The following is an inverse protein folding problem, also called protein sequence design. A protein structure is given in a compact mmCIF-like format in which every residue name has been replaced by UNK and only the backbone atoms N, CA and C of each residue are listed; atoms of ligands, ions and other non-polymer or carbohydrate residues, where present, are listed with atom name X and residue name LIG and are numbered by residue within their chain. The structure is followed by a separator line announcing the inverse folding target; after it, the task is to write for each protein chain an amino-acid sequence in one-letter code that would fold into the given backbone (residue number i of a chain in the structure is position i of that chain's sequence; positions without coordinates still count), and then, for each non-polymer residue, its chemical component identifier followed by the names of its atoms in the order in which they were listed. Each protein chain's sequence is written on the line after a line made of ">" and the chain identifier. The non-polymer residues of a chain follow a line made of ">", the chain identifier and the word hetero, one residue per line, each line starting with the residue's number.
data_IF_530909849150
#
_entry.id   IF_530909849150
#
_cell.length_a   1.000
_cell.length_b   1.000
_cell.length_c   1.000
_cell.angle_alpha   90.00
_cell.angle_beta   90.00
_cell.angle_gamma   90.00
#
_symmetry.space_group_name_H-M   'P 1'
#
loop_
_entity.id
_entity.type
_entity.pdbx_description
1 polymer ?
#
# COMPACT_ATOMS: atom_id res chain seq x y z
N UNK A 1 39.58 1.46 -22.96
CA UNK A 1 37.95 2.21 -22.94
C UNK A 1 38.42 2.65 -21.93
N UNK A 2 38.36 3.79 -20.73
CA UNK A 2 38.49 4.07 -19.52
C UNK A 2 37.05 4.12 -18.76
N UNK A 3 36.54 3.06 -18.57
CA UNK A 3 35.39 3.70 -17.44
C UNK A 3 35.31 4.25 -17.14
N UNK A 4 33.98 5.87 -16.89
CA UNK A 4 34.18 6.75 -16.70
C UNK A 4 33.06 6.42 -15.78
N UNK A 5 33.63 6.56 -13.99
CA UNK A 5 33.15 7.27 -12.96
C UNK A 5 32.01 8.11 -13.18
N UNK A 6 30.36 7.94 -12.76
CA UNK A 6 29.75 8.76 -12.70
C UNK A 6 29.04 8.85 -11.02
N UNK A 7 29.55 9.56 -9.81
CA UNK A 7 28.68 9.80 -8.95
C UNK A 7 26.99 10.52 -8.49
N UNK A 8 26.25 9.58 -8.78
CA UNK A 8 24.60 9.70 -8.89
C UNK A 8 24.74 10.33 -6.89
N UNK A 9 23.64 11.41 -6.67
CA UNK A 9 23.17 11.67 -5.45
C UNK A 9 22.35 11.16 -5.24
N UNK A 10 21.90 10.35 -4.79
CA UNK A 10 20.21 9.59 -4.05
C UNK A 10 19.34 11.57 -3.75
N UNK A 11 18.60 11.60 -4.28
CA UNK A 11 17.49 12.66 -3.62
C UNK A 11 16.83 12.10 -2.61
N UNK A 12 16.64 13.56 -1.61
CA UNK A 12 16.79 13.03 -0.24
C UNK A 12 15.28 12.48 -0.09
N UNK A 13 14.36 12.31 -1.01
CA UNK A 13 13.39 12.19 -0.81
C UNK A 13 13.08 10.76 -1.48
N UNK A 14 14.08 10.35 -2.00
CA UNK A 14 13.99 8.70 -2.57
C UNK A 14 15.08 8.09 -1.64
N UNK A 15 14.15 6.87 -1.64
CA UNK A 15 15.37 6.09 -0.06
C UNK A 15 14.99 4.61 -0.59
N UNK A 16 14.42 4.28 -1.95
CA UNK A 16 14.45 3.09 -2.79
C UNK A 16 15.42 3.21 -3.77
N UNK A 17 15.76 1.70 -4.02
CA UNK A 17 16.97 2.21 -5.56
C UNK A 17 16.18 0.52 -6.23
N UNK A 18 15.43 1.14 -7.32
CA UNK A 18 14.95 -0.53 -8.20
C UNK A 18 15.95 -0.46 -9.17
N UNK A 19 16.61 -1.72 -9.41
CA UNK A 19 17.45 -2.30 -10.42
C UNK A 19 16.35 -2.68 -11.39
N UNK A 20 16.70 -2.87 -12.92
CA UNK A 20 15.67 -3.26 -13.58
C UNK A 20 17.09 -3.81 -14.89
N UNK A 21 17.13 -4.90 -15.01
CA UNK A 21 17.88 -5.24 -16.00
C UNK A 21 17.19 -5.92 -17.54
N UNK A 22 18.05 -5.29 -18.76
CA UNK A 22 17.20 -5.49 -20.22
C UNK A 22 18.03 -5.46 -21.01
N UNK A 23 18.39 -6.88 -21.63
CA UNK A 23 19.27 -7.21 -22.50
C UNK A 23 20.36 -7.21 -21.42
N UNK A 24 21.67 -5.94 -21.95
CA UNK A 24 22.97 -5.64 -21.97
C UNK A 24 22.90 -4.58 -21.11
N UNK A 25 21.88 -4.07 -21.06
CA UNK A 25 22.05 -2.30 -19.40
C UNK A 25 20.83 -3.15 -18.17
N UNK A 26 22.12 -2.04 -17.49
CA UNK A 26 20.95 -1.75 -16.34
C UNK A 26 20.44 -0.37 -16.17
N UNK A 27 18.99 -0.51 -15.86
CA UNK A 27 18.18 0.74 -15.83
C UNK A 27 18.25 0.60 -14.21
N UNK A 28 18.62 2.09 -13.40
CA UNK A 28 18.67 2.44 -12.47
C UNK A 28 17.59 3.29 -11.61
N UNK A 29 16.59 3.31 -11.15
CA UNK A 29 15.58 4.13 -10.71
C UNK A 29 15.76 4.37 -9.04
N UNK A 30 15.27 6.00 -8.80
CA UNK A 30 15.31 6.55 -7.16
C UNK A 30 14.02 6.31 -7.28
N UNK A 31 13.76 5.78 -6.25
CA UNK A 31 11.95 6.21 -6.09
C UNK A 31 11.49 6.44 -4.50
N UNK A 32 10.96 7.20 -4.53
CA UNK A 32 10.13 7.77 -3.13
C UNK A 32 10.32 6.75 -2.24
N UNK A 33 10.48 7.14 -0.53
CA UNK A 33 9.96 6.09 0.29
C UNK A 33 8.40 6.15 0.20
N UNK A 34 7.42 6.60 -0.28
CA UNK A 34 6.14 6.61 -0.82
C UNK A 34 5.91 5.57 -2.03
N UNK A 35 6.26 4.08 -2.00
CA UNK A 35 5.80 3.08 -2.89
C UNK A 35 4.29 3.14 -2.51
N UNK A 36 3.35 3.46 -2.30
CA UNK A 36 1.69 3.34 -2.32
C UNK A 36 0.54 4.04 -2.23
N UNK A 37 0.80 4.71 -3.13
CA UNK A 37 0.04 6.10 -3.79
C UNK A 37 -0.46 5.46 -5.05
N UNK A 38 -1.93 4.83 -4.71
CA UNK A 38 -2.59 3.80 -5.88
C UNK A 38 -3.46 4.88 -6.37
N UNK A 39 -4.44 4.94 -7.58
CA UNK A 39 -6.15 5.53 -7.37
C UNK A 39 -6.74 4.34 -7.13
N UNK A 40 -7.85 4.58 -5.91
CA UNK A 40 -8.42 3.72 -5.68
C UNK A 40 -9.98 4.28 -6.19
N UNK A 41 -10.84 3.07 -7.06
CA UNK A 41 -12.09 3.23 -7.98
C UNK A 41 -13.18 3.35 -6.68
N UNK A 42 -12.51 2.44 -5.32
CA UNK A 42 -14.07 2.41 -4.75
C UNK A 42 -13.76 4.24 -3.98
N UNK A 43 -12.95 4.54 -3.72
CA UNK A 43 -12.93 6.22 -3.23
C UNK A 43 -13.24 7.40 -3.60
N UNK A 44 -12.51 6.82 -4.93
CA UNK A 44 -12.28 8.12 -6.03
C UNK A 44 -11.12 8.80 -6.12
N UNK A 45 -10.17 8.55 -5.04
CA UNK A 45 -9.00 9.42 -4.88
C UNK A 45 -7.76 8.48 -4.87
N UNK A 46 -6.38 9.11 -5.06
CA UNK A 46 -5.34 8.75 -4.35
C UNK A 46 -5.25 8.30 -2.65
N UNK A 47 -5.14 7.03 -3.02
CA UNK A 47 -4.83 6.32 -1.65
C UNK A 47 -3.31 5.28 -0.91
N UNK A 48 -3.22 5.04 -0.14
CA UNK A 48 -1.49 4.65 0.38
C UNK A 48 -2.43 2.82 0.75
N UNK A 49 -1.16 2.30 0.21
CA UNK A 49 -1.05 0.79 0.84
C UNK A 49 -0.49 0.65 2.16
N UNK A 50 -0.73 0.34 3.60
CA UNK A 50 -0.72 0.32 4.95
C UNK A 50 0.39 -0.38 5.09
N UNK A 51 1.29 0.02 6.24
CA UNK A 51 2.84 -0.32 6.36
C UNK A 51 2.68 -1.27 7.13
N UNK A 52 3.28 -2.19 7.88
CA UNK A 52 3.28 -2.87 9.52
C UNK A 52 3.84 -1.26 10.61
N UNK A 53 2.49 -1.58 11.34
CA UNK A 53 2.31 -0.59 12.18
C UNK A 53 1.15 0.45 12.03
N UNK A 54 1.12 1.19 10.91
CA UNK A 54 -0.39 1.82 10.61
C UNK A 54 -1.56 1.23 10.83
N UNK A 55 -2.38 2.17 10.80
CA UNK A 55 -3.68 2.45 11.14
C UNK A 55 -4.35 2.24 9.42
N UNK A 56 -5.04 0.75 9.46
CA UNK A 56 -5.66 0.54 8.27
C UNK A 56 -7.23 0.20 8.42
N UNK A 57 -7.84 0.68 7.09
CA UNK A 57 -9.22 -0.42 7.07
C UNK A 57 -8.91 -1.41 6.00
N UNK A 58 -9.39 -2.27 6.54
CA UNK A 58 -9.33 -4.33 6.31
C UNK A 58 -10.07 -4.47 6.12
N UNK A 59 -10.15 -5.35 4.86
CA UNK A 59 -12.15 -5.81 4.30
C UNK A 59 -11.96 -7.01 3.14
N UNK A 60 -13.02 -7.69 3.18
CA UNK A 60 -13.11 -8.44 2.14
C UNK A 60 -14.46 -8.29 1.03
N UNK A 61 -13.62 -8.15 0.12
CA UNK A 61 -14.89 -7.91 -1.26
C UNK A 61 -16.10 -8.39 -1.01
N UNK A 62 -16.39 -9.54 -0.19
CA UNK A 62 -17.70 -10.60 -0.31
C UNK A 62 -18.30 -9.65 0.75
N UNK A 63 -17.70 -9.14 1.32
CA UNK A 63 -18.30 -8.40 3.09
C UNK A 63 -18.06 -7.33 3.36
N UNK A 64 -17.86 -5.86 2.71
CA UNK A 64 -17.00 -4.95 3.16
C UNK A 64 -18.35 -4.36 4.28
N UNK A 65 -19.13 -4.56 4.58
CA UNK A 65 -19.70 -4.20 5.57
C UNK A 65 -18.91 -4.10 7.05
N UNK A 66 -18.32 -5.81 7.26
CA UNK A 66 -17.52 -5.88 8.01
C UNK A 66 -16.34 -5.43 8.22
N UNK A 67 -15.50 -4.51 7.31
CA UNK A 67 -14.61 -4.16 7.42
C UNK A 67 -13.96 -3.72 8.78
N UNK A 68 -12.83 -3.70 9.35
CA UNK A 68 -12.49 -2.91 10.72
C UNK A 68 -11.53 -1.78 10.44
N UNK A 69 -10.80 -1.00 10.97
CA UNK A 69 -9.82 -0.50 11.30
C UNK A 69 -9.33 -0.48 12.47
N UNK A 70 -8.15 -1.25 12.09
CA UNK A 70 -6.83 -1.73 13.16
C UNK A 70 -5.57 -1.17 12.57
N UNK A 71 -4.59 -1.53 13.42
CA UNK A 71 -2.90 -1.34 12.91
C UNK A 71 -2.81 -3.01 12.34
N UNK A 72 -2.29 -2.50 11.03
CA UNK A 72 -1.20 -3.64 10.32
C UNK A 72 -0.58 -4.23 11.26
N UNK A 73 -0.31 -5.40 11.45
CA UNK A 73 0.56 -6.82 12.12
C UNK A 73 1.61 -7.04 11.36
N UNK A 74 1.26 -7.70 10.35
CA UNK A 74 2.03 -8.57 9.45
C UNK A 74 1.37 -8.14 7.88
N UNK A 75 2.08 -8.73 6.95
CA UNK A 75 1.57 -8.55 5.18
C UNK A 75 2.38 -10.06 4.89
N UNK A 76 1.63 -10.63 4.15
CA UNK A 76 2.54 -11.36 2.68
C UNK A 76 2.10 -10.52 1.44
N UNK A 77 2.00 -9.46 1.50
CA UNK A 77 1.84 -8.82 -0.04
C UNK A 77 2.80 -8.99 -1.16
N UNK A 78 3.47 -9.49 -1.33
CA UNK A 78 4.50 -9.97 -1.85
C UNK A 78 4.28 -11.50 -2.30
N UNK A 79 3.70 -12.55 -1.67
CA UNK A 79 2.89 -13.17 -2.26
C UNK A 79 1.60 -13.15 -3.41
N UNK A 80 1.70 -13.36 -4.93
CA UNK A 80 0.90 -12.88 -5.23
C UNK A 80 -0.30 -14.09 -5.31
N UNK A 81 -0.15 -15.54 -4.81
CA UNK A 81 -1.19 -16.47 -4.56
C UNK A 81 -2.04 -15.93 -3.03
N UNK A 82 -1.45 -15.54 -2.39
CA UNK A 82 -2.61 -15.43 -1.19
C UNK A 82 -3.40 -14.59 -1.20
N UNK A 83 -4.41 -14.99 -0.81
CA UNK A 83 -5.87 -14.14 -1.40
C UNK A 83 -6.16 -13.14 -0.01
N UNK A 84 -5.58 -13.55 1.01
CA UNK A 84 -6.01 -12.64 2.12
C UNK A 84 -4.42 -12.28 2.51
N UNK A 85 -3.43 -11.28 2.01
CA UNK A 85 -2.39 -10.79 2.32
C UNK A 85 -2.11 -10.09 3.76
N UNK A 86 -3.15 -9.62 4.11
CA UNK A 86 -2.99 -8.31 5.60
C UNK A 86 -3.25 -8.51 6.69
N UNK A 87 -2.54 -8.86 7.63
CA UNK A 87 -3.49 -9.72 9.06
C UNK A 87 -2.95 -8.51 10.20
N UNK A 88 -4.74 -7.94 10.83
CA UNK A 88 -5.28 -7.19 11.20
C UNK A 88 -4.43 -7.03 12.85
N UNK A 89 -3.92 -6.12 13.80
CA UNK A 89 -3.67 -6.63 15.36
C UNK A 89 -4.38 -7.42 15.62
N UNK A 90 -6.06 -8.00 15.74
CA UNK A 90 -7.08 -8.79 16.04
C UNK A 90 -6.39 -10.60 15.75
N UNK A 91 -5.47 -10.52 14.73
CA UNK A 91 -4.83 -11.95 14.17
C UNK A 91 -5.39 -12.22 13.01
N UNK A 92 -6.41 -11.71 12.38
CA UNK A 92 -7.55 -11.99 11.52
C UNK A 92 -6.82 -11.34 9.91
N UNK A 93 -6.96 -11.95 8.67
CA UNK A 93 -6.22 -11.88 7.76
C UNK A 93 -7.31 -11.58 6.66
N UNK A 94 -6.97 -10.01 5.69
CA UNK A 94 -7.97 -10.05 5.01
C UNK A 94 -7.56 -9.92 3.47
N UNK A 95 -8.48 -9.70 2.76
CA UNK A 95 -7.99 -9.55 1.10
C UNK A 95 -7.79 -8.23 0.94
N UNK A 96 -8.38 -7.21 1.43
CA UNK A 96 -7.79 -5.73 1.13
C UNK A 96 -7.34 -4.59 2.37
N UNK A 97 -6.62 -3.67 2.15
CA UNK A 97 -5.96 -3.25 3.34
C UNK A 97 -5.71 -1.61 2.74
N UNK A 98 -6.14 -0.69 3.20
CA UNK A 98 -6.07 0.72 3.17
C UNK A 98 -5.55 1.89 4.01
N UNK A 99 -4.53 2.35 4.00
CA UNK A 99 -4.48 3.35 5.11
C UNK A 99 -5.30 4.06 5.62
N UNK A 100 -5.72 4.30 6.76
CA UNK A 100 -6.52 4.90 7.44
C UNK A 100 -6.76 6.57 7.32
N UNK A 101 -7.68 7.20 6.43
CA UNK A 101 -7.35 8.84 6.28
C UNK A 101 -8.14 9.46 7.03
N UNK A 102 -9.72 9.03 6.89
CA UNK A 102 -10.86 9.65 7.57
C UNK A 102 -12.06 8.56 7.47
N UNK A 103 -13.10 9.11 7.88
CA UNK A 103 -14.55 8.43 8.31
C UNK A 103 -15.07 8.15 6.78
N UNK A 104 -14.67 9.54 6.05
CA UNK A 104 -15.88 9.22 4.65
C UNK A 104 -14.57 8.10 3.71
N UNK A 105 -13.68 7.94 3.53
CA UNK A 105 -12.69 6.76 2.75
C UNK A 105 -13.33 5.68 3.83
N UNK A 106 -13.67 5.47 5.08
CA UNK A 106 -14.30 4.08 5.85
C UNK A 106 -15.60 4.11 5.06
N UNK A 107 -16.24 5.09 4.59
CA UNK A 107 -18.13 5.03 3.96
C UNK A 107 -18.03 4.61 2.75
N UNK A 108 -16.73 5.40 1.78
CA UNK A 108 -16.87 4.72 0.56
C UNK A 108 -16.50 3.47 0.66
N UNK A 109 -15.92 2.93 1.27
CA UNK A 109 -15.13 1.20 1.22
C UNK A 109 -16.16 0.31 1.53
N UNK A 110 -16.92 1.02 2.62
CA UNK A 110 -17.94 0.14 3.40
C UNK A 110 -19.38 -0.28 2.75
N UNK A 111 -19.25 1.52 2.29
CA UNK A 111 -21.17 1.98 1.94
C UNK A 111 -22.12 1.89 2.87
N UNK A 112 -21.06 1.82 3.95
CA UNK A 112 -22.20 2.27 5.53
C UNK A 112 -22.36 3.43 5.76
N UNK A 113 -23.78 4.15 5.97
CA UNK A 113 -23.82 5.34 5.73
C UNK A 113 -24.39 5.60 7.75
N UNK A 114 -23.73 6.75 8.58
CA UNK A 114 -24.25 6.78 9.99
C UNK A 114 -25.11 7.62 10.36
N UNK A 115 -26.40 7.32 10.05
CA UNK A 115 -27.70 8.53 10.13
C UNK A 115 -27.39 8.63 11.78
N UNK A 116 -26.61 10.03 11.34
CA UNK A 116 -26.70 11.05 12.74
C UNK A 116 -28.37 11.24 13.27
N UNK A 117 -28.36 10.09 14.62
CA UNK A 117 -29.89 10.68 15.10
C UNK A 117 -29.81 12.11 16.41
#
# INVERSE_FOLDING_TARGET
>A
MKMKIEDYKIPPERRIISVEAIDNKLIIGFEPEHYGDFHCDLTDHVEEVPRIGDTAIFWNDEDRTRAIIARLSDDNSSDLTDEHPYKAANDIWFQNAIRFRSEDQYQQITGVTYVHR
#
